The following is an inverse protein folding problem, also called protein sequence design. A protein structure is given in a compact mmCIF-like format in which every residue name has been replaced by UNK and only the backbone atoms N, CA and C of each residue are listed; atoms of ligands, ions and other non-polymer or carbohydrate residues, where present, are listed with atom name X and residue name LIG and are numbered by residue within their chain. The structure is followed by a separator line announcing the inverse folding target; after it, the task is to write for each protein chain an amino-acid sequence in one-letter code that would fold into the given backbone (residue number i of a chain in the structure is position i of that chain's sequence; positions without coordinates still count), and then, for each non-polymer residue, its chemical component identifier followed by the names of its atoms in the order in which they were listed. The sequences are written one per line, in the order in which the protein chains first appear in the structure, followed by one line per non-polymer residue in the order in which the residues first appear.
data_IF_887634864261
#
_entry.id   IF_887634864261
#
_cell.length_a   1.000
_cell.length_b   1.000
_cell.length_c   1.000
_cell.angle_alpha   90.00
_cell.angle_beta   90.00
_cell.angle_gamma   90.00
#
_symmetry.space_group_name_H-M   'P 1'
#
loop_
_entity.id
_entity.type
_entity.pdbx_description
1 polymer ?
2 polymer ?
3 polymer ?
4 water ?
#
# COMPACT_ATOMS: atom_id res chain seq x y z
N UNK A 1 9.12 -18.73 4.54
CA UNK A 1 8.84 -19.08 3.11
C UNK A 1 9.51 -18.13 2.13
N UNK A 2 8.73 -17.65 1.16
CA UNK A 2 9.24 -16.73 0.15
C UNK A 2 9.19 -15.28 0.65
N UNK A 3 10.05 -14.43 0.09
CA UNK A 3 10.12 -13.03 0.51
C UNK A 3 10.31 -12.07 -0.68
N UNK A 4 10.04 -10.80 -0.44
CA UNK A 4 10.18 -9.76 -1.46
C UNK A 4 10.84 -8.49 -0.91
N UNK A 5 11.52 -7.78 -1.80
CA UNK A 5 12.00 -6.43 -1.50
C UNK A 5 11.55 -5.53 -2.63
N UNK A 6 11.01 -4.36 -2.28
CA UNK A 6 10.53 -3.40 -3.28
C UNK A 6 10.91 -1.99 -2.89
N UNK A 7 11.31 -1.21 -3.88
CA UNK A 7 11.43 0.24 -3.72
C UNK A 7 10.38 0.89 -4.59
N UNK A 8 9.57 1.75 -3.97
CA UNK A 8 8.49 2.46 -4.64
C UNK A 8 8.86 3.94 -4.73
N UNK A 9 8.58 4.57 -5.88
CA UNK A 9 8.95 5.97 -6.07
C UNK A 9 7.78 6.69 -6.73
N UNK A 10 7.49 7.91 -6.26
CA UNK A 10 6.45 8.76 -6.87
C UNK A 10 6.93 10.20 -6.95
N UNK A 11 6.90 10.77 -8.16
CA UNK A 11 7.16 12.20 -8.36
C UNK A 11 5.89 12.83 -8.88
N UNK A 12 5.49 13.95 -8.28
CA UNK A 12 4.26 14.63 -8.66
C UNK A 12 4.57 16.09 -8.97
N UNK A 13 4.42 16.50 -10.23
CA UNK A 13 4.68 17.89 -10.59
C UNK A 13 3.58 18.80 -10.04
N UNK A 14 3.94 20.07 -9.82
CA UNK A 14 3.01 21.05 -9.26
C UNK A 14 3.36 22.43 -9.82
N UNK A 15 3.07 22.66 -11.11
CA UNK A 15 3.47 23.92 -11.75
C UNK A 15 2.97 25.13 -10.96
N UNK A 16 3.86 26.07 -10.72
CA UNK A 16 3.53 27.28 -9.97
C UNK A 16 3.76 27.14 -8.48
N UNK A 17 4.05 25.91 -8.04
CA UNK A 17 4.26 25.63 -6.61
C UNK A 17 5.60 24.93 -6.38
N UNK A 18 6.60 25.34 -7.16
CA UNK A 18 7.95 24.81 -7.02
C UNK A 18 8.18 23.55 -7.84
N UNK A 19 9.20 22.79 -7.45
CA UNK A 19 9.62 21.59 -8.15
C UNK A 19 8.80 20.38 -7.72
N UNK A 20 8.69 19.35 -8.58
CA UNK A 20 7.91 18.15 -8.24
C UNK A 20 8.26 17.54 -6.89
N UNK A 21 7.26 17.09 -6.16
CA UNK A 21 7.51 16.40 -4.90
C UNK A 21 7.92 14.96 -5.17
N UNK A 22 9.00 14.53 -4.52
CA UNK A 22 9.50 13.16 -4.67
C UNK A 22 9.41 12.41 -3.34
N UNK A 23 8.69 11.29 -3.36
CA UNK A 23 8.55 10.44 -2.18
C UNK A 23 8.93 9.01 -2.59
N UNK A 24 9.86 8.41 -1.87
CA UNK A 24 10.20 7.00 -2.09
C UNK A 24 10.18 6.23 -0.78
N UNK A 25 9.68 5.00 -0.84
CA UNK A 25 9.67 4.11 0.32
C UNK A 25 10.19 2.74 -0.08
N UNK A 26 10.81 2.05 0.88
CA UNK A 26 11.29 0.68 0.67
C UNK A 26 10.58 -0.28 1.61
N UNK A 27 10.31 -1.48 1.09
CA UNK A 27 9.63 -2.54 1.83
C UNK A 27 10.38 -3.85 1.70
N UNK A 28 10.39 -4.61 2.78
CA UNK A 28 10.66 -6.05 2.71
C UNK A 28 9.34 -6.69 3.11
N UNK A 29 8.80 -7.55 2.24
CA UNK A 29 7.43 -8.07 2.39
C UNK A 29 6.45 -6.93 2.67
N UNK A 30 5.68 -7.00 3.76
CA UNK A 30 4.75 -5.94 4.10
C UNK A 30 5.26 -5.00 5.19
N UNK A 31 6.59 -4.93 5.33
CA UNK A 31 7.23 -4.11 6.34
C UNK A 31 7.98 -2.94 5.70
N UNK A 32 7.55 -1.73 6.02
CA UNK A 32 8.25 -0.50 5.60
C UNK A 32 9.57 -0.40 6.34
N UNK A 33 10.66 -0.11 5.63
CA UNK A 33 11.95 0.00 6.32
C UNK A 33 12.80 1.25 6.03
N UNK A 34 12.55 1.91 4.91
CA UNK A 34 13.21 3.18 4.59
C UNK A 34 12.26 4.16 3.91
N UNK A 35 12.49 5.46 4.10
CA UNK A 35 11.69 6.49 3.44
C UNK A 35 12.53 7.72 3.12
N UNK A 36 12.10 8.45 2.09
CA UNK A 36 12.72 9.71 1.71
C UNK A 36 11.64 10.59 1.11
N UNK A 37 11.56 11.84 1.57
CA UNK A 37 10.58 12.81 1.07
C UNK A 37 11.33 14.09 0.76
N UNK A 38 11.29 14.53 -0.50
CA UNK A 38 11.97 15.76 -0.92
C UNK A 38 11.46 17.01 -0.19
N UNK A 39 10.24 16.94 0.34
CA UNK A 39 9.66 18.08 1.06
C UNK A 39 10.02 18.11 2.55
N UNK A 40 10.80 17.13 3.01
CA UNK A 40 11.29 17.12 4.38
C UNK A 40 12.24 18.31 4.58
N UNK A 41 12.36 18.79 5.81
CA UNK A 41 13.16 20.00 6.09
C UNK A 41 14.60 19.82 5.62
N UNK A 42 15.18 18.67 5.94
CA UNK A 42 16.53 18.33 5.52
C UNK A 42 16.58 16.90 4.97
N UNK A 43 16.17 16.72 3.70
CA UNK A 43 15.92 15.38 3.15
C UNK A 43 17.10 14.41 3.26
N UNK A 44 16.86 13.31 3.97
CA UNK A 44 17.79 12.19 4.07
C UNK A 44 16.93 10.95 4.03
N UNK A 45 17.47 9.84 3.55
CA UNK A 45 16.72 8.59 3.74
C UNK A 45 16.79 8.22 5.21
N UNK A 46 15.61 7.89 5.76
CA UNK A 46 15.46 7.60 7.18
C UNK A 46 15.01 6.17 7.41
N UNK A 47 15.53 5.53 8.48
CA UNK A 47 15.10 4.16 8.83
C UNK A 47 13.68 4.16 9.37
N UNK A 48 12.94 3.09 9.10
CA UNK A 48 11.57 2.94 9.59
C UNK A 48 11.35 1.56 10.24
N UNK A 49 12.44 0.80 10.35
CA UNK A 49 12.43 -0.51 11.00
C UNK A 49 13.69 -0.67 11.84
N UNK A 50 13.59 -1.30 13.03
CA UNK A 50 14.75 -1.45 13.92
C UNK A 50 15.96 -2.15 13.29
N UNK A 51 15.70 -3.15 12.45
CA UNK A 51 16.77 -3.97 11.87
C UNK A 51 17.63 -3.29 10.80
N UNK A 52 17.21 -2.11 10.34
CA UNK A 52 18.01 -1.36 9.36
C UNK A 52 18.87 -0.27 10.01
N UNK A 53 18.52 0.09 11.24
CA UNK A 53 19.22 1.13 12.01
C UNK A 53 20.69 0.84 12.24
N UNK A 54 21.05 -0.45 12.26
CA UNK A 54 22.42 -0.90 12.49
C UNK A 54 23.35 -0.65 11.31
N UNK A 55 22.77 -0.33 10.15
CA UNK A 55 23.58 0.00 8.97
C UNK A 55 24.34 1.29 9.24
N UNK A 56 25.60 1.32 8.82
CA UNK A 56 26.50 2.42 9.15
C UNK A 56 26.25 3.70 8.36
N UNK A 57 26.96 4.79 8.72
CA UNK A 57 26.82 6.09 8.09
C UNK A 57 26.99 6.05 6.56
N UNK A 58 27.87 5.18 6.07
CA UNK A 58 28.12 5.07 4.64
C UNK A 58 26.92 4.49 3.88
N UNK A 59 26.17 3.62 4.54
CA UNK A 59 24.91 3.10 4.01
C UNK A 59 23.93 4.24 3.77
N UNK A 60 23.75 5.08 4.79
CA UNK A 60 22.79 6.18 4.73
C UNK A 60 23.22 7.27 3.74
N UNK A 61 24.53 7.50 3.64
CA UNK A 61 25.11 8.44 2.69
C UNK A 61 24.85 8.01 1.24
N UNK A 62 25.13 6.75 0.94
CA UNK A 62 24.89 6.19 -0.40
C UNK A 62 23.39 6.22 -0.76
N UNK A 63 22.56 5.72 0.15
CA UNK A 63 21.10 5.73 -0.03
C UNK A 63 20.56 7.14 -0.31
N UNK A 64 20.99 8.11 0.50
CA UNK A 64 20.54 9.48 0.35
C UNK A 64 20.97 10.07 -1.00
N UNK A 65 22.21 9.78 -1.40
CA UNK A 65 22.71 10.21 -2.71
C UNK A 65 21.85 9.66 -3.85
N UNK A 66 21.50 8.38 -3.75
CA UNK A 66 20.65 7.72 -4.76
C UNK A 66 19.26 8.37 -4.82
N UNK A 67 18.64 8.58 -3.67
CA UNK A 67 17.33 9.23 -3.59
C UNK A 67 17.32 10.62 -4.22
N UNK A 68 18.34 11.42 -3.90
CA UNK A 68 18.47 12.76 -4.49
C UNK A 68 18.67 12.73 -6.00
N UNK A 69 19.50 11.80 -6.48
CA UNK A 69 19.73 11.63 -7.91
C UNK A 69 18.45 11.21 -8.62
N UNK A 70 17.70 10.32 -7.99
CA UNK A 70 16.43 9.83 -8.53
C UNK A 70 15.39 10.95 -8.62
N UNK A 71 15.31 11.79 -7.59
CA UNK A 71 14.41 12.93 -7.60
C UNK A 71 14.73 13.83 -8.80
N UNK A 72 16.03 14.07 -9.01
CA UNK A 72 16.49 14.90 -10.12
C UNK A 72 16.18 14.31 -11.49
N UNK A 73 16.45 13.01 -11.65
CA UNK A 73 16.20 12.30 -12.91
C UNK A 73 14.70 12.31 -13.24
N UNK A 74 13.87 12.10 -12.22
CA UNK A 74 12.41 12.14 -12.34
C UNK A 74 11.91 13.50 -12.84
N UNK A 75 12.53 14.58 -12.36
CA UNK A 75 12.18 15.94 -12.79
C UNK A 75 12.37 16.08 -14.29
N UNK A 76 13.54 15.65 -14.76
CA UNK A 76 13.87 15.69 -16.19
C UNK A 76 12.92 14.78 -17.00
N UNK A 77 12.65 13.58 -16.48
CA UNK A 77 11.70 12.66 -17.13
C UNK A 77 10.27 13.23 -17.23
N UNK A 78 9.83 13.96 -16.21
CA UNK A 78 8.52 14.61 -16.26
C UNK A 78 8.45 15.64 -17.40
N UNK A 79 9.52 16.41 -17.57
CA UNK A 79 9.63 17.34 -18.70
C UNK A 79 9.58 16.60 -20.04
N UNK A 80 10.34 15.50 -20.14
CA UNK A 80 10.37 14.65 -21.32
C UNK A 80 8.98 14.10 -21.67
N UNK A 81 8.26 13.60 -20.66
CA UNK A 81 6.94 13.03 -20.91
C UNK A 81 5.92 14.03 -21.41
N UNK A 82 6.04 15.30 -20.99
CA UNK A 82 5.21 16.35 -21.58
C UNK A 82 5.40 16.42 -23.09
N UNK A 83 6.64 16.28 -23.55
CA UNK A 83 6.92 16.28 -24.98
C UNK A 83 6.33 15.03 -25.64
N UNK A 84 6.62 13.86 -25.05
CA UNK A 84 6.16 12.57 -25.60
C UNK A 84 4.65 12.51 -25.82
N UNK A 85 3.90 13.17 -24.94
CA UNK A 85 2.44 13.13 -24.99
C UNK A 85 1.79 14.44 -25.45
N UNK A 86 2.62 15.36 -25.95
CA UNK A 86 2.17 16.66 -26.48
C UNK A 86 1.31 17.43 -25.49
N UNK A 87 1.75 17.47 -24.22
CA UNK A 87 0.96 18.07 -23.14
C UNK A 87 1.48 19.46 -22.77
N UNK A 88 0.58 20.31 -22.28
CA UNK A 88 0.97 21.64 -21.82
C UNK A 88 1.77 21.56 -20.50
N UNK A 89 2.50 22.62 -20.18
CA UNK A 89 3.30 22.66 -18.96
C UNK A 89 2.49 23.06 -17.73
N UNK A 90 1.19 23.28 -17.91
CA UNK A 90 0.33 23.88 -16.87
C UNK A 90 -0.19 22.91 -15.81
N UNK A 91 -0.34 21.63 -16.18
CA UNK A 91 -0.99 20.66 -15.31
C UNK A 91 -0.06 19.81 -14.47
N UNK A 92 -0.60 19.24 -13.40
CA UNK A 92 0.12 18.31 -12.55
C UNK A 92 0.12 16.91 -13.19
N UNK A 93 1.29 16.28 -13.17
CA UNK A 93 1.44 14.93 -13.70
C UNK A 93 2.24 14.06 -12.71
N UNK A 94 2.08 12.74 -12.85
CA UNK A 94 2.67 11.78 -11.93
C UNK A 94 3.57 10.76 -12.63
N UNK A 95 4.74 10.52 -12.05
CA UNK A 95 5.61 9.43 -12.49
C UNK A 95 5.91 8.47 -11.35
N UNK A 96 5.60 7.20 -11.57
CA UNK A 96 5.82 6.15 -10.57
C UNK A 96 6.76 5.08 -11.10
N UNK A 97 7.64 4.61 -10.22
CA UNK A 97 8.55 3.52 -10.50
C UNK A 97 8.57 2.53 -9.35
N UNK A 98 8.57 1.24 -9.67
CA UNK A 98 8.88 0.21 -8.69
C UNK A 98 9.83 -0.84 -9.28
N UNK A 99 10.92 -1.11 -8.57
CA UNK A 99 11.74 -2.29 -8.85
C UNK A 99 12.01 -3.07 -7.58
N UNK A 100 12.48 -4.31 -7.74
CA UNK A 100 12.74 -5.18 -6.60
C UNK A 100 12.83 -6.63 -7.02
N UNK A 101 12.85 -7.51 -6.03
CA UNK A 101 13.03 -8.93 -6.30
C UNK A 101 12.25 -9.79 -5.32
N UNK A 102 11.86 -10.98 -5.79
CA UNK A 102 11.28 -12.02 -4.96
C UNK A 102 12.29 -13.14 -4.83
N UNK A 103 12.43 -13.68 -3.61
CA UNK A 103 13.30 -14.83 -3.36
C UNK A 103 12.51 -15.99 -2.74
N UNK A 104 12.93 -17.21 -3.05
CA UNK A 104 12.30 -18.40 -2.47
C UNK A 104 12.79 -18.69 -1.06
N UNK A 105 12.26 -19.78 -0.44
CA UNK A 105 12.68 -20.18 0.91
C UNK A 105 14.19 -20.42 1.03
N UNK A 106 14.81 -20.89 -0.05
CA UNK A 106 16.26 -21.13 -0.09
C UNK A 106 17.07 -19.88 -0.45
N UNK A 107 16.39 -18.75 -0.59
CA UNK A 107 17.04 -17.47 -0.87
C UNK A 107 17.41 -17.22 -2.32
N UNK A 108 17.00 -18.11 -3.21
CA UNK A 108 17.22 -17.94 -4.63
C UNK A 108 16.25 -16.92 -5.23
N UNK A 109 16.68 -16.25 -6.30
CA UNK A 109 15.81 -15.35 -7.04
C UNK A 109 14.66 -16.10 -7.70
N UNK A 110 13.44 -15.67 -7.42
CA UNK A 110 12.25 -16.21 -8.07
C UNK A 110 11.87 -15.33 -9.25
N UNK A 111 11.94 -14.01 -9.06
CA UNK A 111 11.86 -13.06 -10.16
C UNK A 111 12.16 -11.63 -9.74
N UNK A 112 12.58 -10.83 -10.72
CA UNK A 112 12.87 -9.42 -10.53
C UNK A 112 11.85 -8.56 -11.26
N UNK A 113 11.80 -7.29 -10.86
CA UNK A 113 10.82 -6.34 -11.39
C UNK A 113 11.48 -4.99 -11.60
N UNK A 114 11.06 -4.29 -12.66
CA UNK A 114 11.37 -2.88 -12.81
C UNK A 114 10.33 -2.34 -13.80
N UNK A 115 9.58 -1.35 -13.39
CA UNK A 115 8.35 -0.94 -14.07
C UNK A 115 7.97 0.48 -13.71
N UNK A 116 7.53 1.21 -14.72
CA UNK A 116 7.15 2.61 -14.60
C UNK A 116 5.72 2.86 -15.07
N UNK A 117 5.08 3.86 -14.46
CA UNK A 117 3.75 4.34 -14.88
C UNK A 117 3.74 5.86 -14.96
N UNK A 118 2.98 6.40 -15.90
CA UNK A 118 2.79 7.84 -16.04
C UNK A 118 1.31 8.15 -15.90
N UNK A 119 0.99 9.14 -15.06
CA UNK A 119 -0.39 9.52 -14.75
C UNK A 119 -1.27 8.31 -14.44
N UNK A 120 -0.72 7.38 -13.66
CA UNK A 120 -1.47 6.21 -13.18
C UNK A 120 -1.65 5.08 -14.16
N UNK A 121 -1.04 5.18 -15.34
CA UNK A 121 -1.15 4.13 -16.36
C UNK A 121 0.21 3.52 -16.65
N UNK A 122 0.24 2.22 -16.87
CA UNK A 122 1.47 1.52 -17.24
C UNK A 122 2.16 2.23 -18.39
N UNK A 123 3.48 2.37 -18.26
CA UNK A 123 4.28 3.05 -19.25
C UNK A 123 5.27 2.06 -19.89
N UNK A 124 6.25 1.61 -19.10
CA UNK A 124 7.21 0.61 -19.57
C UNK A 124 7.59 -0.33 -18.44
N UNK A 125 7.72 -1.61 -18.76
CA UNK A 125 8.04 -2.63 -17.76
C UNK A 125 9.11 -3.58 -18.30
N UNK A 126 10.06 -3.90 -17.43
CA UNK A 126 11.02 -4.96 -17.72
C UNK A 126 10.29 -6.30 -17.62
N UNK A 127 10.44 -7.13 -18.65
CA UNK A 127 9.76 -8.44 -18.66
C UNK A 127 10.41 -9.41 -17.66
N UNK A 128 9.74 -10.52 -17.39
CA UNK A 128 10.23 -11.49 -16.42
C UNK A 128 11.62 -12.02 -16.80
N UNK A 129 11.89 -12.05 -18.11
CA UNK A 129 13.17 -12.55 -18.61
C UNK A 129 14.32 -11.63 -18.22
N UNK A 130 13.97 -10.42 -17.77
CA UNK A 130 14.97 -9.46 -17.32
C UNK A 130 15.89 -9.04 -18.45
N UNK A 131 15.35 -9.01 -19.66
CA UNK A 131 16.17 -8.86 -20.87
C UNK A 131 15.41 -8.11 -21.95
N UNK A 132 14.09 -8.07 -21.83
CA UNK A 132 13.24 -7.43 -22.83
C UNK A 132 12.18 -6.56 -22.18
N UNK A 133 11.53 -5.72 -22.98
CA UNK A 133 10.65 -4.69 -22.45
C UNK A 133 9.22 -4.79 -22.99
N UNK A 134 8.25 -4.45 -22.15
CA UNK A 134 6.87 -4.22 -22.62
C UNK A 134 6.58 -2.71 -22.51
N UNK A 135 6.42 -2.07 -23.66
CA UNK A 135 6.05 -0.66 -23.74
C UNK A 135 4.54 -0.52 -24.00
N UNK A 136 3.88 0.33 -23.22
CA UNK A 136 2.41 0.44 -23.26
C UNK A 136 1.86 1.14 -24.49
N UNK A 137 2.67 2.02 -25.07
CA UNK A 137 2.22 2.89 -26.16
C UNK A 137 3.40 3.41 -26.98
N UNK A 138 3.12 4.21 -28.00
CA UNK A 138 4.20 4.68 -28.89
C UNK A 138 5.20 5.62 -28.22
N UNK A 139 4.76 6.29 -27.15
CA UNK A 139 5.64 7.13 -26.33
C UNK A 139 6.65 6.28 -25.57
N UNK A 140 6.14 5.26 -24.86
CA UNK A 140 7.01 4.31 -24.15
C UNK A 140 7.99 3.58 -25.09
N UNK A 141 7.58 3.38 -26.34
CA UNK A 141 8.46 2.81 -27.37
C UNK A 141 9.71 3.67 -27.63
N UNK A 142 9.57 4.98 -27.44
CA UNK A 142 10.73 5.89 -27.57
C UNK A 142 11.73 5.62 -26.45
N UNK A 143 11.22 5.47 -25.23
CA UNK A 143 12.05 5.07 -24.08
C UNK A 143 12.67 3.69 -24.34
N UNK A 144 11.84 2.75 -24.81
CA UNK A 144 12.32 1.39 -25.09
C UNK A 144 13.52 1.38 -26.04
N UNK A 145 13.42 2.14 -27.13
CA UNK A 145 14.53 2.27 -28.08
C UNK A 145 15.80 2.78 -27.41
N UNK A 146 15.66 3.81 -26.58
CA UNK A 146 16.81 4.38 -25.86
C UNK A 146 17.44 3.36 -24.90
N UNK A 147 16.58 2.63 -24.20
CA UNK A 147 17.02 1.68 -23.18
C UNK A 147 17.65 0.43 -23.79
N UNK A 148 17.13 0.02 -24.96
CA UNK A 148 17.75 -1.07 -25.73
C UNK A 148 19.14 -0.68 -26.23
N UNK A 149 19.26 0.57 -26.69
CA UNK A 149 20.53 1.11 -27.19
C UNK A 149 21.59 1.17 -26.09
N UNK A 150 21.17 1.52 -24.87
CA UNK A 150 22.06 1.66 -23.72
C UNK A 150 22.22 0.36 -22.90
N UNK A 151 21.61 -0.73 -23.38
CA UNK A 151 21.61 -2.02 -22.68
C UNK A 151 21.22 -1.87 -21.19
N UNK A 152 20.10 -1.20 -20.98
CA UNK A 152 19.59 -0.94 -19.63
C UNK A 152 19.15 -2.24 -18.95
N UNK A 153 18.52 -3.12 -19.72
CA UNK A 153 18.03 -4.40 -19.18
C UNK A 153 19.15 -5.22 -18.56
N UNK A 154 20.29 -5.28 -19.26
CA UNK A 154 21.48 -5.97 -18.78
C UNK A 154 21.94 -5.43 -17.43
N UNK A 155 21.93 -4.12 -17.28
CA UNK A 155 22.33 -3.45 -16.04
C UNK A 155 21.37 -3.79 -14.90
N UNK A 156 20.09 -3.79 -15.20
CA UNK A 156 19.04 -4.12 -14.22
C UNK A 156 19.13 -5.58 -13.80
N UNK A 157 19.30 -6.46 -14.77
CA UNK A 157 19.50 -7.88 -14.50
C UNK A 157 20.64 -8.08 -13.50
N UNK A 158 21.77 -7.40 -13.72
CA UNK A 158 22.94 -7.54 -12.85
C UNK A 158 22.59 -7.15 -11.41
N UNK A 159 21.86 -6.04 -11.25
CA UNK A 159 21.44 -5.59 -9.93
C UNK A 159 20.43 -6.55 -9.31
N UNK A 160 19.40 -6.93 -10.07
CA UNK A 160 18.31 -7.74 -9.54
C UNK A 160 18.76 -9.14 -9.11
N UNK A 161 19.64 -9.75 -9.90
CA UNK A 161 20.13 -11.10 -9.61
C UNK A 161 21.21 -11.11 -8.53
N UNK A 162 21.86 -9.96 -8.36
CA UNK A 162 23.01 -9.83 -7.47
C UNK A 162 22.65 -9.10 -6.20
N UNK A 163 23.05 -7.84 -6.03
CA UNK A 163 22.75 -7.01 -4.86
C UNK A 163 21.36 -7.31 -4.31
N UNK A 164 20.34 -7.06 -5.13
CA UNK A 164 18.96 -7.08 -4.66
C UNK A 164 18.67 -8.31 -3.82
N UNK A 165 19.04 -9.57 -4.36
CA UNK A 165 18.92 -10.85 -3.64
C UNK A 165 19.80 -10.87 -2.39
N UNK A 166 21.03 -10.38 -2.54
CA UNK A 166 22.01 -10.43 -1.46
C UNK A 166 21.68 -9.51 -0.29
N UNK A 167 21.25 -8.30 -0.60
CA UNK A 167 20.83 -7.39 0.45
C UNK A 167 19.50 -7.81 1.09
N UNK A 168 18.56 -8.34 0.29
CA UNK A 168 17.34 -8.92 0.87
C UNK A 168 17.66 -10.04 1.87
N UNK A 169 18.59 -10.93 1.48
CA UNK A 169 19.03 -12.01 2.36
C UNK A 169 19.59 -11.47 3.68
N UNK A 170 20.40 -10.41 3.59
CA UNK A 170 20.97 -9.73 4.74
C UNK A 170 19.88 -9.17 5.65
N UNK A 171 18.93 -8.44 5.06
CA UNK A 171 17.80 -7.86 5.81
C UNK A 171 16.96 -8.92 6.51
N UNK A 172 16.71 -10.04 5.82
CA UNK A 172 15.95 -11.14 6.39
C UNK A 172 16.62 -11.74 7.63
N UNK A 173 17.95 -11.84 7.58
CA UNK A 173 18.71 -12.31 8.74
C UNK A 173 18.71 -11.27 9.87
N UNK A 174 19.09 -10.04 9.56
CA UNK A 174 19.09 -8.97 10.57
C UNK A 174 17.73 -8.72 11.23
N UNK A 175 16.66 -8.84 10.45
CA UNK A 175 15.30 -8.69 10.97
C UNK A 175 14.53 -9.98 11.16
N UNK A 176 15.25 -11.08 11.44
CA UNK A 176 14.63 -12.41 11.55
C UNK A 176 13.58 -12.55 12.66
N UNK A 177 13.64 -11.67 13.66
CA UNK A 177 12.65 -11.65 14.74
C UNK A 177 11.24 -11.36 14.20
N UNK A 178 11.17 -10.47 13.21
CA UNK A 178 9.89 -9.94 12.71
C UNK A 178 9.60 -10.37 11.28
N UNK A 179 10.60 -10.23 10.40
CA UNK A 179 10.41 -10.54 8.98
C UNK A 179 10.15 -12.02 8.75
N UNK A 180 10.65 -12.87 9.65
CA UNK A 180 10.45 -14.30 9.54
C UNK A 180 9.43 -14.84 10.57
N UNK A 181 8.57 -13.95 11.06
CA UNK A 181 7.46 -14.33 11.93
C UNK A 181 6.13 -13.98 11.27
N UNK A 182 5.26 -14.98 11.18
CA UNK A 182 3.89 -14.77 10.75
C UNK A 182 3.02 -14.69 12.00
N UNK A 183 2.18 -13.66 12.08
CA UNK A 183 1.22 -13.53 13.16
C UNK A 183 -0.15 -13.95 12.65
N UNK A 184 -0.74 -15.00 13.25
CA UNK A 184 -2.00 -15.49 12.70
C UNK A 184 -3.17 -14.55 13.04
N UNK A 185 -4.23 -14.58 12.22
CA UNK A 185 -5.37 -13.71 12.51
C UNK A 185 -6.10 -14.15 13.77
N UNK A 186 -6.53 -13.18 14.56
CA UNK A 186 -7.51 -13.42 15.62
C UNK A 186 -8.88 -13.29 14.97
N UNK A 187 -9.68 -14.34 15.08
CA UNK A 187 -10.93 -14.42 14.32
C UNK A 187 -12.18 -14.58 15.19
N UNK A 188 -13.26 -13.95 14.74
CA UNK A 188 -14.58 -14.13 15.37
C UNK A 188 -15.69 -13.70 14.41
N UNK A 189 -16.92 -14.13 14.71
CA UNK A 189 -18.10 -13.77 13.92
C UNK A 189 -19.06 -12.93 14.77
N UNK A 190 -19.53 -11.83 14.20
CA UNK A 190 -20.54 -10.98 14.84
C UNK A 190 -21.85 -11.00 14.04
N UNK A 191 -22.94 -10.65 14.71
CA UNK A 191 -24.30 -10.77 14.15
C UNK A 191 -24.96 -9.41 14.31
N UNK A 192 -25.51 -8.88 13.21
CA UNK A 192 -26.08 -7.53 13.19
C UNK A 192 -27.47 -7.52 12.55
N UNK A 193 -28.52 -7.56 13.38
CA UNK A 193 -29.90 -7.56 12.85
C UNK A 193 -30.14 -6.34 11.97
N UNK A 194 -30.77 -6.58 10.82
CA UNK A 194 -31.13 -5.52 9.88
C UNK A 194 -32.63 -5.24 9.97
N UNK A 195 -33.41 -6.33 9.99
CA UNK A 195 -34.86 -6.25 10.07
C UNK A 195 -35.37 -7.53 10.74
N UNK A 196 -36.69 -7.69 10.80
CA UNK A 196 -37.29 -8.92 11.28
C UNK A 196 -36.88 -10.11 10.42
N UNK A 197 -36.47 -9.86 9.18
CA UNK A 197 -36.29 -10.90 8.17
C UNK A 197 -34.85 -11.35 7.96
N UNK A 198 -33.90 -10.45 8.24
CA UNK A 198 -32.49 -10.75 8.00
C UNK A 198 -31.51 -10.07 8.96
N UNK A 199 -30.28 -10.60 8.97
CA UNK A 199 -29.19 -10.04 9.75
C UNK A 199 -27.89 -10.19 8.99
N UNK A 200 -26.93 -9.34 9.31
CA UNK A 200 -25.59 -9.46 8.77
C UNK A 200 -24.76 -10.37 9.67
N UNK A 201 -24.07 -11.33 9.06
CA UNK A 201 -23.00 -12.06 9.73
C UNK A 201 -21.69 -11.48 9.21
N UNK A 202 -20.84 -11.03 10.11
CA UNK A 202 -19.54 -10.45 9.75
C UNK A 202 -18.42 -11.27 10.35
N UNK A 203 -17.53 -11.75 9.49
CA UNK A 203 -16.41 -12.58 9.90
C UNK A 203 -15.15 -11.72 9.94
N UNK A 204 -14.54 -11.64 11.13
CA UNK A 204 -13.40 -10.76 11.35
C UNK A 204 -12.07 -11.51 11.38
N UNK A 205 -11.04 -10.88 10.82
CA UNK A 205 -9.67 -11.33 10.96
C UNK A 205 -8.86 -10.13 11.42
N UNK A 206 -8.22 -10.26 12.58
CA UNK A 206 -7.50 -9.14 13.18
C UNK A 206 -6.09 -9.52 13.63
N UNK A 207 -5.19 -8.53 13.59
CA UNK A 207 -3.86 -8.67 14.17
C UNK A 207 -2.92 -9.59 13.39
N UNK A 208 -3.16 -9.72 12.09
CA UNK A 208 -2.34 -10.66 11.30
C UNK A 208 -1.21 -10.01 10.49
N UNK A 209 -0.17 -10.81 10.26
CA UNK A 209 0.99 -10.42 9.45
C UNK A 209 1.56 -11.70 8.84
N UNK A 210 1.88 -11.70 7.52
CA UNK A 210 1.74 -10.63 6.55
C UNK A 210 0.29 -10.37 6.11
N UNK A 211 0.10 -9.46 5.15
CA UNK A 211 -1.24 -8.99 4.79
C UNK A 211 -2.06 -10.02 4.01
N UNK A 212 -1.39 -10.88 3.26
CA UNK A 212 -2.06 -11.90 2.44
C UNK A 212 -2.97 -12.79 3.30
N UNK A 213 -4.23 -12.93 2.88
CA UNK A 213 -5.22 -13.70 3.65
C UNK A 213 -6.40 -14.02 2.76
N UNK A 214 -7.11 -15.09 3.07
CA UNK A 214 -8.36 -15.41 2.39
C UNK A 214 -9.47 -15.58 3.42
N UNK A 215 -10.53 -14.81 3.23
CA UNK A 215 -11.74 -14.86 4.05
C UNK A 215 -12.93 -15.11 3.12
N UNK A 216 -13.63 -16.21 3.34
CA UNK A 216 -14.77 -16.54 2.50
C UNK A 216 -15.94 -16.97 3.38
N UNK A 217 -17.17 -16.77 2.88
CA UNK A 217 -18.37 -17.33 3.49
C UNK A 217 -18.95 -18.45 2.61
N UNK A 218 -19.37 -19.54 3.24
CA UNK A 218 -20.11 -20.59 2.56
C UNK A 218 -21.51 -20.76 3.14
N UNK A 219 -22.46 -21.13 2.29
CA UNK A 219 -23.81 -21.51 2.71
C UNK A 219 -24.06 -22.93 2.22
N UNK A 220 -24.37 -23.84 3.14
CA UNK A 220 -24.51 -25.27 2.84
C UNK A 220 -23.28 -25.79 2.07
N UNK A 221 -22.11 -25.25 2.40
CA UNK A 221 -20.85 -25.63 1.75
C UNK A 221 -20.59 -25.02 0.39
N UNK A 222 -21.46 -24.10 -0.05
CA UNK A 222 -21.27 -23.40 -1.32
C UNK A 222 -20.74 -21.99 -1.10
N UNK A 223 -19.68 -21.64 -1.83
CA UNK A 223 -19.09 -20.30 -1.76
C UNK A 223 -20.10 -19.22 -2.12
N UNK A 224 -20.13 -18.15 -1.33
CA UNK A 224 -21.07 -17.05 -1.49
C UNK A 224 -20.46 -15.80 -2.15
N UNK A 225 -19.51 -16.02 -3.05
CA UNK A 225 -18.75 -14.93 -3.68
C UNK A 225 -19.55 -13.68 -4.05
N UNK A 226 -20.64 -13.86 -4.80
CA UNK A 226 -21.43 -12.74 -5.30
C UNK A 226 -22.29 -12.07 -4.22
N UNK A 227 -22.42 -12.72 -3.07
CA UNK A 227 -23.23 -12.21 -1.97
C UNK A 227 -22.38 -11.75 -0.77
N UNK A 228 -21.07 -11.88 -0.89
CA UNK A 228 -20.17 -11.50 0.20
C UNK A 228 -19.61 -10.09 0.00
N UNK A 229 -19.75 -9.25 1.03
CA UNK A 229 -19.05 -7.96 1.04
C UNK A 229 -17.70 -8.16 1.70
N UNK A 230 -16.65 -7.92 0.93
CA UNK A 230 -15.29 -8.17 1.36
C UNK A 230 -14.55 -6.84 1.34
N UNK A 231 -14.19 -6.31 2.51
CA UNK A 231 -13.46 -5.05 2.54
C UNK A 231 -11.99 -5.29 2.22
N UNK A 232 -11.35 -4.26 1.70
CA UNK A 232 -9.92 -4.30 1.44
C UNK A 232 -9.15 -4.51 2.74
N UNK A 233 -8.12 -5.35 2.68
CA UNK A 233 -7.20 -5.57 3.80
C UNK A 233 -6.60 -4.22 4.18
N UNK A 234 -6.66 -3.87 5.47
CA UNK A 234 -6.27 -2.54 5.95
C UNK A 234 -5.26 -2.61 7.11
N UNK A 235 -4.33 -1.63 7.16
CA UNK A 235 -3.32 -1.58 8.24
C UNK A 235 -3.89 -1.17 9.60
N UNK A 236 -3.52 -1.89 10.65
CA UNK A 236 -3.92 -1.52 12.01
C UNK A 236 -3.08 -0.37 12.57
N UNK A 237 -1.86 -0.23 12.06
CA UNK A 237 -0.90 0.79 12.54
C UNK A 237 0.18 0.25 13.46
N UNK A 238 0.11 -1.05 13.79
CA UNK A 238 1.07 -1.73 14.69
C UNK A 238 1.86 -2.83 13.96
N UNK A 239 1.95 -2.71 12.63
CA UNK A 239 2.56 -3.68 11.69
C UNK A 239 1.54 -4.69 11.14
N UNK A 240 0.44 -4.86 11.87
CA UNK A 240 -0.54 -5.88 11.51
C UNK A 240 -1.65 -5.34 10.63
N UNK A 241 -2.49 -6.27 10.18
CA UNK A 241 -3.57 -5.96 9.24
C UNK A 241 -4.89 -6.50 9.75
N UNK A 242 -5.97 -6.01 9.12
CA UNK A 242 -7.33 -6.38 9.47
C UNK A 242 -8.13 -6.60 8.18
N UNK A 243 -9.18 -7.41 8.28
CA UNK A 243 -10.09 -7.63 7.17
C UNK A 243 -11.38 -8.24 7.72
N UNK A 244 -12.50 -7.94 7.07
CA UNK A 244 -13.74 -8.64 7.33
C UNK A 244 -14.51 -8.99 6.06
N UNK A 245 -15.38 -9.99 6.18
CA UNK A 245 -16.26 -10.46 5.12
C UNK A 245 -17.65 -10.61 5.73
N UNK A 246 -18.65 -10.06 5.05
CA UNK A 246 -20.02 -10.06 5.58
C UNK A 246 -21.03 -10.59 4.58
N UNK A 247 -22.03 -11.31 5.11
CA UNK A 247 -23.16 -11.79 4.32
C UNK A 247 -24.48 -11.43 5.01
N UNK A 248 -25.49 -11.14 4.20
CA UNK A 248 -26.85 -10.92 4.69
C UNK A 248 -27.57 -12.27 4.73
N UNK A 249 -27.99 -12.68 5.91
CA UNK A 249 -28.59 -14.02 6.10
C UNK A 249 -30.05 -13.93 6.53
N UNK A 250 -30.91 -14.80 5.97
CA UNK A 250 -32.30 -14.84 6.41
C UNK A 250 -32.41 -15.30 7.86
N UNK A 251 -33.38 -14.77 8.59
CA UNK A 251 -33.65 -15.16 9.97
C UNK A 251 -33.74 -16.67 10.09
N UNK A 252 -32.99 -17.23 11.05
CA UNK A 252 -33.04 -18.65 11.35
C UNK A 252 -32.09 -19.52 10.52
N UNK A 253 -31.37 -18.91 9.60
CA UNK A 253 -30.50 -19.68 8.70
C UNK A 253 -29.01 -19.55 9.04
N UNK A 254 -28.72 -18.88 10.16
CA UNK A 254 -27.35 -18.55 10.56
C UNK A 254 -26.43 -19.77 10.56
N UNK A 255 -26.94 -20.89 11.04
CA UNK A 255 -26.10 -22.08 11.20
C UNK A 255 -25.76 -22.79 9.88
N UNK A 256 -26.40 -22.36 8.79
CA UNK A 256 -26.08 -22.87 7.45
C UNK A 256 -24.86 -22.16 6.85
N UNK A 257 -24.42 -21.11 7.54
CA UNK A 257 -23.30 -20.28 7.09
C UNK A 257 -22.01 -20.54 7.87
N UNK A 258 -20.91 -20.69 7.14
CA UNK A 258 -19.60 -20.90 7.75
C UNK A 258 -18.58 -19.95 7.14
N UNK A 259 -17.72 -19.38 7.98
CA UNK A 259 -16.62 -18.53 7.53
C UNK A 259 -15.32 -19.33 7.50
N UNK A 260 -14.55 -19.16 6.44
CA UNK A 260 -13.33 -19.93 6.24
C UNK A 260 -12.15 -18.98 6.11
N UNK A 261 -11.10 -19.27 6.87
CA UNK A 261 -9.94 -18.37 6.98
C UNK A 261 -8.65 -19.11 6.65
N UNK A 262 -7.92 -18.59 5.67
CA UNK A 262 -6.59 -19.10 5.33
C UNK A 262 -5.56 -18.00 5.55
N UNK A 263 -4.50 -18.34 6.28
CA UNK A 263 -3.38 -17.43 6.49
C UNK A 263 -2.14 -18.26 6.75
N UNK A 264 -1.00 -17.78 6.27
CA UNK A 264 0.25 -18.52 6.42
C UNK A 264 0.65 -18.73 7.88
N UNK A 265 0.12 -17.89 8.77
CA UNK A 265 0.32 -18.05 10.21
C UNK A 265 -0.53 -19.17 10.81
N UNK A 266 -1.48 -19.69 10.04
CA UNK A 266 -2.34 -20.80 10.46
C UNK A 266 -1.85 -22.13 9.89
N UNK A 267 -1.64 -23.13 10.77
CA UNK A 267 -1.21 -24.46 10.33
C UNK A 267 -2.29 -25.14 9.47
N UNK A 268 -3.54 -24.96 9.87
CA UNK A 268 -4.71 -25.44 9.12
C UNK A 268 -5.70 -24.29 8.91
N UNK A 269 -6.40 -24.27 7.76
CA UNK A 269 -7.45 -23.25 7.59
C UNK A 269 -8.52 -23.38 8.67
N UNK A 270 -9.07 -22.25 9.10
CA UNK A 270 -10.09 -22.24 10.13
C UNK A 270 -11.50 -22.23 9.55
N UNK A 271 -12.44 -22.83 10.29
CA UNK A 271 -13.86 -22.74 9.97
C UNK A 271 -14.57 -22.13 11.18
N UNK A 272 -15.33 -21.06 10.96
CA UNK A 272 -16.06 -20.37 12.03
C UNK A 272 -17.55 -20.30 11.78
N UNK A 273 -18.32 -20.32 12.87
CA UNK A 273 -19.77 -20.15 12.84
C UNK A 273 -20.17 -19.10 13.86
N UNK A 274 -21.31 -18.45 13.61
CA UNK A 274 -21.91 -17.53 14.59
C UNK A 274 -22.27 -18.29 15.87
N UNK A 275 -21.76 -17.83 17.01
CA UNK A 275 -22.02 -18.44 18.30
C UNK A 275 -22.76 -17.44 19.20
N UNK A 276 -24.07 -17.53 19.26
CA UNK A 276 -24.89 -16.62 20.06
C UNK A 276 -24.61 -16.73 21.57
N UNK B 1 -7.79 13.03 -18.43
CA UNK B 1 -6.93 12.10 -17.70
C UNK B 1 -7.76 11.12 -16.86
N UNK B 2 -7.25 9.91 -16.71
CA UNK B 2 -7.94 8.88 -15.94
C UNK B 2 -7.87 9.18 -14.44
N UNK B 3 -9.02 9.12 -13.77
CA UNK B 3 -9.08 9.36 -12.33
C UNK B 3 -9.72 8.18 -11.60
N UNK B 4 -9.29 7.95 -10.38
CA UNK B 4 -9.82 6.87 -9.57
C UNK B 4 -10.19 7.38 -8.19
N UNK B 5 -11.44 7.14 -7.80
CA UNK B 5 -11.97 7.72 -6.56
C UNK B 5 -11.51 6.90 -5.36
N UNK B 6 -11.21 7.57 -4.23
CA UNK B 6 -10.73 6.83 -3.06
C UNK B 6 -11.77 5.90 -2.41
N UNK B 7 -11.33 4.69 -2.09
CA UNK B 7 -12.05 3.86 -1.13
C UNK B 7 -11.68 4.39 0.24
N UNK B 8 -12.62 4.33 1.18
CA UNK B 8 -12.44 4.92 2.50
C UNK B 8 -12.92 3.96 3.58
N UNK B 9 -12.05 3.67 4.55
CA UNK B 9 -12.43 2.90 5.74
C UNK B 9 -12.02 3.65 6.99
N UNK B 10 -12.96 3.84 7.91
CA UNK B 10 -12.67 4.42 9.23
C UNK B 10 -12.89 3.33 10.28
N UNK B 11 -11.89 3.15 11.13
CA UNK B 11 -11.86 2.00 12.04
C UNK B 11 -10.84 2.22 13.14
N UNK B 12 -10.87 1.36 14.16
CA UNK B 12 -9.93 1.47 15.28
C UNK B 12 -8.84 0.40 15.18
N UNK B 13 -7.69 0.68 15.78
CA UNK B 13 -6.59 -0.28 15.81
C UNK B 13 -6.96 -1.54 16.58
N UNK B 14 -7.60 -1.34 17.74
CA UNK B 14 -8.04 -2.43 18.62
C UNK B 14 -9.56 -2.42 18.75
N UNK B 15 -10.17 -3.55 19.15
CA UNK B 15 -11.62 -3.52 19.37
C UNK B 15 -11.97 -2.39 20.34
N UNK B 16 -13.02 -1.63 20.03
CA UNK B 16 -13.39 -0.47 20.81
C UNK B 16 -13.92 -0.84 22.19
N UNK B 17 -13.31 -0.25 23.21
CA UNK B 17 -13.74 -0.40 24.60
C UNK B 17 -13.87 0.99 25.19
N UNK B 18 -15.11 1.38 25.50
CA UNK B 18 -15.38 2.71 26.06
C UNK B 18 -14.52 3.02 27.27
N UNK B 19 -13.82 4.15 27.21
CA UNK B 19 -12.93 4.58 28.29
C UNK B 19 -11.50 4.13 28.15
N UNK B 20 -11.21 3.31 27.14
CA UNK B 20 -9.86 2.80 26.92
C UNK B 20 -9.20 3.40 25.69
N UNK B 21 -8.00 3.95 25.88
CA UNK B 21 -7.23 4.56 24.79
C UNK B 21 -7.01 3.59 23.63
N UNK B 22 -7.07 4.13 22.42
CA UNK B 22 -7.05 3.36 21.18
C UNK B 22 -6.44 4.23 20.09
N UNK B 23 -6.45 3.76 18.85
CA UNK B 23 -6.09 4.58 17.71
C UNK B 23 -7.24 4.60 16.71
N UNK B 24 -7.57 5.79 16.23
CA UNK B 24 -8.57 5.95 15.17
C UNK B 24 -7.85 6.09 13.83
N UNK B 25 -8.23 5.23 12.90
CA UNK B 25 -7.61 5.13 11.58
C UNK B 25 -8.56 5.52 10.47
N UNK B 26 -8.05 6.26 9.49
CA UNK B 26 -8.74 6.41 8.22
C UNK B 26 -7.80 5.95 7.12
N UNK B 27 -8.19 4.86 6.47
CA UNK B 27 -7.41 4.28 5.37
C UNK B 27 -8.05 4.67 4.03
N UNK B 28 -7.31 5.43 3.24
CA UNK B 28 -7.75 5.78 1.89
C UNK B 28 -6.90 5.04 0.87
N UNK B 29 -7.54 4.48 -0.13
CA UNK B 29 -6.86 3.61 -1.07
C UNK B 29 -7.52 3.59 -2.44
N UNK B 30 -6.79 3.07 -3.44
CA UNK B 30 -7.34 2.88 -4.78
C UNK B 30 -7.55 4.15 -5.57
N UNK B 31 -6.87 5.23 -5.17
CA UNK B 31 -7.11 6.54 -5.77
C UNK B 31 -6.00 7.05 -6.67
N UNK B 32 -6.37 7.90 -7.60
CA UNK B 32 -5.45 8.60 -8.48
C UNK B 32 -6.17 9.86 -9.00
N UNK B 33 -5.52 11.02 -9.06
CA UNK B 33 -4.13 11.33 -8.62
C UNK B 33 -3.91 11.27 -7.11
N UNK B 34 -2.66 11.46 -6.71
CA UNK B 34 -2.21 11.27 -5.33
C UNK B 34 -2.66 12.37 -4.37
N UNK B 35 -2.97 13.54 -4.89
CA UNK B 35 -3.37 14.65 -4.04
C UNK B 35 -4.72 14.36 -3.40
N UNK B 36 -4.73 14.42 -2.08
CA UNK B 36 -5.91 14.08 -1.29
C UNK B 36 -5.86 14.85 0.04
N UNK B 37 -7.03 15.19 0.55
CA UNK B 37 -7.15 15.88 1.83
C UNK B 37 -7.98 14.99 2.73
N UNK B 38 -7.45 14.69 3.91
CA UNK B 38 -8.12 13.82 4.87
C UNK B 38 -8.14 14.47 6.24
N UNK B 39 -9.33 14.59 6.82
CA UNK B 39 -9.50 15.06 8.19
C UNK B 39 -10.11 13.96 9.05
N UNK B 40 -9.69 13.88 10.31
CA UNK B 40 -10.38 13.07 11.29
C UNK B 40 -11.19 14.01 12.17
N UNK B 41 -12.45 13.65 12.39
CA UNK B 41 -13.38 14.52 13.12
C UNK B 41 -13.83 13.90 14.44
N UNK B 42 -13.95 14.73 15.46
CA UNK B 42 -14.57 14.34 16.73
C UNK B 42 -15.73 15.27 16.97
N UNK B 43 -16.94 14.71 16.99
CA UNK B 43 -18.17 15.49 17.12
C UNK B 43 -18.25 16.61 16.10
N UNK B 44 -17.86 16.29 14.86
CA UNK B 44 -17.98 17.22 13.74
C UNK B 44 -16.83 18.19 13.52
N UNK B 45 -15.87 18.23 14.45
CA UNK B 45 -14.77 19.20 14.40
C UNK B 45 -13.42 18.51 14.19
N UNK B 46 -12.53 19.17 13.47
CA UNK B 46 -11.25 18.59 13.09
C UNK B 46 -10.35 18.30 14.28
N UNK B 47 -9.84 17.08 14.35
CA UNK B 47 -8.85 16.68 15.34
C UNK B 47 -7.48 17.22 14.90
N UNK B 48 -6.77 17.87 15.83
CA UNK B 48 -5.47 18.47 15.51
C UNK B 48 -4.35 17.43 15.57
N UNK B 49 -3.28 17.69 14.82
CA UNK B 49 -2.02 16.91 14.89
C UNK B 49 -2.14 15.46 14.39
N UNK B 50 -3.13 15.20 13.54
CA UNK B 50 -3.30 13.89 12.94
C UNK B 50 -2.08 13.54 12.07
N UNK B 51 -1.59 12.31 12.21
CA UNK B 51 -0.41 11.85 11.48
C UNK B 51 -0.83 10.95 10.31
N UNK B 52 0.04 10.83 9.31
CA UNK B 52 -0.23 9.96 8.18
C UNK B 52 1.02 9.26 7.67
N UNK B 53 0.82 8.10 7.03
CA UNK B 53 1.89 7.33 6.41
C UNK B 53 2.48 8.07 5.21
N UNK B 54 3.62 7.59 4.71
CA UNK B 54 4.22 8.14 3.51
C UNK B 54 3.54 7.53 2.28
N UNK B 55 3.32 8.36 1.27
CA UNK B 55 2.65 7.96 0.02
C UNK B 55 3.28 6.71 -0.58
N UNK B 56 2.45 5.71 -0.82
CA UNK B 56 2.87 4.49 -1.48
C UNK B 56 1.75 4.04 -2.39
N UNK B 57 1.97 2.97 -3.16
CA UNK B 57 0.99 2.53 -4.14
C UNK B 57 0.93 1.03 -4.34
N UNK B 58 -0.21 0.58 -4.86
CA UNK B 58 -0.49 -0.85 -5.05
C UNK B 58 -0.03 -1.35 -6.41
N UNK B 59 -0.27 -2.62 -6.68
CA UNK B 59 0.25 -3.21 -7.90
C UNK B 59 -0.39 -2.56 -9.14
N UNK B 60 -1.62 -2.11 -9.02
CA UNK B 60 -2.30 -1.42 -10.13
C UNK B 60 -1.99 0.08 -10.19
N UNK B 61 -1.02 0.51 -9.39
CA UNK B 61 -0.50 1.87 -9.37
C UNK B 61 -1.32 2.87 -8.52
N UNK B 62 -2.47 2.40 -8.09
CA UNK B 62 -3.32 3.27 -7.28
C UNK B 62 -2.68 3.52 -5.91
N UNK B 63 -2.92 4.71 -5.36
CA UNK B 63 -2.25 5.14 -4.13
C UNK B 63 -3.02 4.74 -2.89
N UNK B 64 -2.30 4.66 -1.77
CA UNK B 64 -2.95 4.46 -0.45
C UNK B 64 -2.23 5.23 0.64
N UNK B 65 -3.01 5.74 1.59
CA UNK B 65 -2.50 6.45 2.76
C UNK B 65 -3.27 6.04 4.00
N UNK B 66 -2.56 6.01 5.13
CA UNK B 66 -3.19 5.83 6.43
C UNK B 66 -3.06 7.12 7.23
N UNK B 67 -4.21 7.62 7.70
CA UNK B 67 -4.26 8.76 8.61
C UNK B 67 -4.67 8.23 9.97
N UNK B 68 -4.04 8.72 11.03
CA UNK B 68 -4.28 8.14 12.35
C UNK B 68 -4.02 9.09 13.51
N UNK B 69 -4.76 8.87 14.59
CA UNK B 69 -4.61 9.65 15.82
C UNK B 69 -5.02 8.78 17.01
N UNK B 70 -4.46 9.08 18.17
CA UNK B 70 -4.91 8.48 19.42
C UNK B 70 -6.29 9.02 19.83
N UNK B 71 -7.15 8.12 20.28
CA UNK B 71 -8.48 8.53 20.76
C UNK B 71 -8.97 7.57 21.83
N UNK B 72 -9.90 8.03 22.65
CA UNK B 72 -10.51 7.22 23.68
C UNK B 72 -12.01 7.22 23.42
N UNK B 73 -12.51 6.13 22.81
CA UNK B 73 -13.93 6.04 22.46
C UNK B 73 -14.84 6.07 23.69
N UNK B 74 -16.02 6.67 23.53
CA UNK B 74 -17.05 6.66 24.56
C UNK B 74 -18.40 6.32 23.90
N UNK B 75 -19.47 6.27 24.69
CA UNK B 75 -20.80 6.01 24.16
C UNK B 75 -21.32 7.15 23.28
N UNK B 76 -21.14 8.39 23.72
CA UNK B 76 -21.76 9.55 23.04
C UNK B 76 -20.93 10.15 21.91
N UNK B 77 -19.61 10.19 22.09
CA UNK B 77 -18.72 10.87 21.13
C UNK B 77 -18.78 10.25 19.73
N UNK B 78 -18.97 11.10 18.73
CA UNK B 78 -19.07 10.68 17.34
C UNK B 78 -17.76 10.97 16.62
N UNK B 79 -17.25 9.97 15.91
CA UNK B 79 -16.02 10.12 15.12
C UNK B 79 -16.28 9.87 13.65
N UNK B 80 -15.49 10.54 12.81
CA UNK B 80 -15.66 10.45 11.37
C UNK B 80 -14.35 10.77 10.65
N UNK B 81 -14.30 10.42 9.37
CA UNK B 81 -13.22 10.80 8.46
C UNK B 81 -13.84 11.63 7.33
N UNK B 82 -13.22 12.77 7.02
CA UNK B 82 -13.67 13.62 5.90
C UNK B 82 -12.61 13.64 4.82
N UNK B 83 -12.99 13.24 3.62
CA UNK B 83 -12.04 13.09 2.50
C UNK B 83 -12.43 13.97 1.32
N UNK B 84 -11.46 14.74 0.82
CA UNK B 84 -11.64 15.46 -0.44
C UNK B 84 -10.63 15.02 -1.50
N UNK B 85 -11.11 14.91 -2.74
CA UNK B 85 -10.34 14.41 -3.87
C UNK B 85 -10.98 14.99 -5.14
N UNK B 86 -10.20 15.12 -6.21
CA UNK B 86 -10.67 15.71 -7.47
C UNK B 86 -11.90 14.97 -8.04
N UNK B 87 -12.01 13.68 -7.74
CA UNK B 87 -13.11 12.83 -8.21
C UNK B 87 -14.42 13.08 -7.46
N UNK B 88 -14.36 13.85 -6.38
CA UNK B 88 -15.51 14.09 -5.51
C UNK B 88 -16.04 15.50 -5.70
N UNK B 89 -17.35 15.61 -5.93
CA UNK B 89 -18.00 16.90 -6.15
C UNK B 89 -18.14 17.69 -4.84
N UNK B 90 -18.12 16.95 -3.74
CA UNK B 90 -18.16 17.49 -2.38
C UNK B 90 -17.37 16.53 -1.49
N UNK B 91 -16.81 17.03 -0.35
CA UNK B 91 -16.09 16.12 0.54
C UNK B 91 -16.98 14.98 1.05
N UNK B 92 -16.39 13.78 1.11
CA UNK B 92 -17.11 12.59 1.58
C UNK B 92 -16.84 12.38 3.06
N UNK B 93 -17.91 12.30 3.85
CA UNK B 93 -17.80 12.04 5.28
C UNK B 93 -18.24 10.60 5.58
N UNK B 94 -17.33 9.81 6.14
CA UNK B 94 -17.64 8.45 6.55
C UNK B 94 -17.57 8.39 8.08
N UNK B 95 -18.68 7.99 8.70
CA UNK B 95 -18.77 7.91 10.15
C UNK B 95 -18.06 6.67 10.66
N UNK B 96 -17.40 6.80 11.82
CA UNK B 96 -16.82 5.64 12.47
C UNK B 96 -17.93 4.82 13.11
N UNK B 97 -17.94 3.53 12.78
CA UNK B 97 -18.87 2.56 13.34
C UNK B 97 -18.03 1.43 13.94
N UNK B 98 -18.13 1.23 15.24
CA UNK B 98 -17.29 0.28 15.95
C UNK B 98 -17.48 -1.18 15.50
N UNK B 99 -18.57 -1.43 14.78
CA UNK B 99 -18.89 -2.76 14.26
C UNK B 99 -18.39 -2.96 12.81
N UNK B 100 -17.57 -2.03 12.34
CA UNK B 100 -17.01 -2.09 11.00
C UNK B 100 -15.52 -1.75 10.99
N UNK C 1 19.49 -2.74 -0.36
CA UNK C 1 19.89 -1.36 -0.75
C UNK C 1 19.57 -1.09 -2.22
N UNK C 2 19.51 0.20 -2.55
CA UNK C 2 19.02 0.66 -3.85
C UNK C 2 20.05 0.48 -4.96
N UNK C 3 19.57 0.49 -6.20
CA UNK C 3 20.44 0.40 -7.37
C UNK C 3 21.14 1.73 -7.62
N UNK C 4 22.39 1.68 -8.06
CA UNK C 4 23.21 2.88 -8.20
C UNK C 4 22.96 3.55 -9.55
N UNK C 6 21.25 4.70 -13.13
CA UNK C 6 19.91 5.02 -13.60
C UNK C 6 19.94 5.65 -14.98
N UNK C 7 18.76 5.87 -15.56
CA UNK C 7 18.64 6.21 -16.98
C UNK C 7 17.38 7.02 -17.24
N UNK C 8 17.48 7.99 -18.14
CA UNK C 8 16.36 8.86 -18.48
C UNK C 8 15.34 8.18 -19.39
N UNK C 9 14.06 8.50 -19.19
CA UNK C 9 13.00 8.05 -20.09
C UNK C 9 13.13 8.72 -21.45
#
# INVERSE_FOLDING_TARGET
GSHSMRYFHTSVSRPGRGEPRFITVGYVDDTLFVRFDSDAASPREEPRAPWIEQEGPEYWDRETQICKAKAQTDREDLRTLLRYYNQSEAGSHTLQNMYGCDVGPDGRLLRGYHQDAYDGKDYIALNEDLSSWTAADTAAQITQRKWEAARVAEQLRAYLEGECVEWLRRYLENGKETLQRADPPKTHVTHHPISDHEATLRCWALGFYPAEITLTWQRDGEDQTQDTELVETRPAGDRTFQKWAAVVVPSGEEQRYTCHVQHEGLPKPLTLRWEP
MIQRTPKIQVYSRHPAENGKSNFLNCYVSGFHPSDIEVDLLKNGERIEKVEHSDLSFSKDWSFYLLYYTEFTPTEKDEYACRVNHVTLSQPKIVKWDRDM
RRKWXRWHL
#
